data_IF_607590899813
#
_entry.id   IF_607590899813
#
_cell.length_a   1.000
_cell.length_b   1.000
_cell.length_c   1.000
_cell.angle_alpha   90.00
_cell.angle_beta   90.00
_cell.angle_gamma   90.00
#
_symmetry.space_group_name_H-M   'P 1'
#
loop_
_entity.id
_entity.type
_entity.pdbx_description
1 polymer ?
#
# COMPACT_ATOMS: atom_id res chain seq x y z
N UNK A 1 62.61 9.54 6.48
CA UNK A 1 62.21 10.62 6.35
C UNK A 1 60.82 10.76 5.87
N UNK A 2 60.04 10.31 6.82
CA UNK A 2 59.10 11.50 7.70
C UNK A 2 58.77 12.61 7.29
N UNK A 3 56.85 12.57 6.76
CA UNK A 3 55.99 13.33 7.31
C UNK A 3 54.50 12.98 7.34
N UNK A 4 53.83 12.54 8.54
CA UNK A 4 52.59 12.60 9.06
C UNK A 4 52.35 13.87 8.29
N UNK A 5 51.06 13.98 7.66
CA UNK A 5 49.84 15.07 7.49
C UNK A 5 48.22 14.55 7.91
N UNK A 6 48.21 14.50 9.53
CA UNK A 6 46.63 14.77 9.95
C UNK A 6 46.76 15.85 10.24
N UNK A 7 45.61 16.03 8.96
CA UNK A 7 44.23 17.05 8.81
C UNK A 7 42.92 17.21 9.27
N UNK A 8 42.68 17.43 10.79
CA UNK A 8 41.92 17.45 11.55
C UNK A 8 40.38 18.53 10.62
N UNK A 9 39.78 17.50 10.84
CA UNK A 9 38.60 18.43 10.11
C UNK A 9 37.40 18.77 11.62
N UNK A 10 37.86 20.29 11.57
CA UNK A 10 36.59 21.09 12.52
C UNK A 10 35.17 20.95 12.06
N UNK A 11 34.35 20.40 12.68
CA UNK A 11 33.09 20.36 12.45
C UNK A 11 32.26 22.05 13.32
N UNK A 12 31.83 22.61 12.11
CA UNK A 12 31.30 23.85 12.65
C UNK A 12 30.00 23.47 13.00
N UNK A 13 30.11 23.69 14.40
CA UNK A 13 28.42 24.40 14.99
C UNK A 13 27.84 25.05 14.48
N UNK A 14 27.00 25.60 13.84
CA UNK A 14 25.91 26.54 13.84
C UNK A 14 24.68 26.26 14.89
N UNK A 15 24.99 27.10 15.93
CA UNK A 15 23.75 27.33 17.22
C UNK A 15 23.04 28.41 16.52
N UNK A 16 22.02 27.58 15.94
CA UNK A 16 21.00 28.36 15.77
C UNK A 16 20.27 28.30 16.89
N UNK A 17 19.93 29.36 17.70
CA UNK A 17 18.86 29.87 19.27
C UNK A 17 17.63 29.99 18.53
N UNK A 18 16.97 28.98 18.92
CA UNK A 18 15.52 29.41 18.94
C UNK A 18 14.08 28.03 18.19
N UNK A 19 14.28 27.32 18.17
CA UNK A 19 13.54 26.14 17.98
C UNK A 19 14.17 24.76 18.51
N UNK A 20 14.10 24.79 19.75
CA UNK A 20 14.23 22.79 20.81
C UNK A 20 13.34 22.11 19.42
N UNK A 21 13.50 21.42 18.20
CA UNK A 21 13.24 20.26 18.13
C UNK A 21 13.58 18.98 18.78
N UNK A 22 12.88 18.68 19.40
CA UNK A 22 13.82 17.37 20.77
C UNK A 22 13.25 15.98 19.17
N UNK A 23 14.67 16.05 18.66
CA UNK A 23 14.81 14.26 17.96
C UNK A 23 15.33 13.76 19.23
N UNK A 24 14.40 13.00 19.99
CA UNK A 24 14.75 11.37 20.97
C UNK A 24 14.44 10.75 19.84
N UNK A 25 15.66 9.62 20.42
CA UNK A 25 16.13 8.74 19.06
C UNK A 25 15.50 7.60 19.71
N UNK A 26 13.74 7.20 19.28
CA UNK A 26 13.09 6.14 19.15
C UNK A 26 13.93 4.92 17.95
N UNK A 27 13.99 3.77 18.26
CA UNK A 27 14.71 2.50 18.20
C UNK A 27 14.13 2.05 17.06
N UNK A 28 14.55 2.00 15.97
CA UNK A 28 14.50 1.73 14.63
C UNK A 28 14.04 1.50 14.10
N UNK A 29 13.09 2.63 13.18
CA UNK A 29 11.96 2.31 12.31
C UNK A 29 11.02 3.61 12.08
N UNK A 30 10.99 4.39 12.55
CA UNK A 30 9.39 5.35 12.56
C UNK A 30 9.95 6.59 12.91
N UNK A 31 10.72 7.23 11.58
CA UNK A 31 10.45 8.78 11.66
C UNK A 31 9.20 9.32 11.80
N UNK A 32 8.50 9.48 13.11
CA UNK A 32 7.10 10.25 13.16
C UNK A 32 8.11 11.39 13.81
N UNK A 33 7.63 12.79 12.46
CA UNK A 33 7.58 13.67 13.21
C UNK A 33 6.62 14.33 14.07
N UNK A 34 7.29 14.53 15.28
CA UNK A 34 6.66 15.13 16.68
C UNK A 34 7.06 16.16 16.70
N UNK A 35 5.86 16.84 16.60
CA UNK A 35 4.81 18.74 16.53
C UNK A 35 5.06 18.70 17.93
N UNK A 36 5.73 19.62 18.32
CA UNK A 36 4.93 19.76 19.93
C UNK A 36 3.83 20.76 20.19
N UNK A 37 2.54 19.80 21.06
CA UNK A 37 1.49 20.13 21.11
C UNK A 37 1.00 21.57 21.07
N UNK A 38 -0.11 22.05 20.38
CA UNK A 38 -0.78 23.32 20.61
C UNK A 38 -2.31 23.07 21.89
N UNK A 39 -2.52 22.23 21.97
CA UNK A 39 -3.80 21.71 23.50
C UNK A 39 -3.38 20.93 24.35
N UNK A 40 -4.29 20.60 25.39
CA UNK A 40 -4.39 19.93 26.60
C UNK A 40 -4.24 18.83 26.49
N UNK A 41 -4.56 17.68 25.45
CA UNK A 41 -4.18 16.26 25.06
C UNK A 41 -2.76 15.97 24.83
N UNK A 42 -2.35 15.48 24.09
CA UNK A 42 -0.58 14.73 24.03
C UNK A 42 -0.24 15.40 23.06
N UNK A 43 1.04 14.99 21.96
CA UNK A 43 1.65 15.53 21.12
C UNK A 43 1.40 14.92 20.19
N UNK A 44 1.64 15.39 18.66
CA UNK A 44 1.15 15.14 17.64
C UNK A 44 2.21 14.26 16.59
N UNK A 45 1.75 13.10 15.88
CA UNK A 45 2.46 12.25 15.28
C UNK A 45 1.96 12.30 13.74
N UNK A 46 2.62 12.88 13.07
CA UNK A 46 2.54 12.97 11.72
C UNK A 46 2.99 11.99 11.31
N UNK A 47 2.10 11.23 9.98
CA UNK A 47 2.59 10.00 9.12
C UNK A 47 3.10 8.82 10.49
N UNK A 48 2.31 8.46 11.12
CA UNK A 48 2.45 7.84 12.23
C UNK A 48 2.77 6.30 12.09
N UNK A 49 2.53 5.90 11.19
CA UNK A 49 2.80 4.50 9.63
C UNK A 49 3.80 4.26 8.84
N UNK A 50 4.26 5.48 8.94
CA UNK A 50 5.45 5.98 7.77
C UNK A 50 4.70 5.52 6.13
N UNK A 51 3.49 5.35 5.79
CA UNK A 51 3.10 4.76 4.34
C UNK A 51 1.63 5.70 4.15
N UNK A 52 1.00 6.48 5.17
CA UNK A 52 0.05 7.51 4.44
C UNK A 52 0.31 8.74 5.45
N UNK A 53 0.97 9.59 4.37
CA UNK A 53 1.68 10.55 4.75
C UNK A 53 0.59 12.07 5.20
N UNK A 54 -0.39 11.79 4.46
CA UNK A 54 -1.45 13.11 4.98
C UNK A 54 -2.33 12.84 6.31
N UNK A 55 -1.88 11.57 6.75
CA UNK A 55 -2.47 12.06 8.60
C UNK A 55 -1.61 11.89 9.63
N UNK A 56 -1.95 12.00 10.59
CA UNK A 56 -1.41 12.18 12.04
C UNK A 56 -2.11 11.27 12.99
N UNK A 57 -1.92 11.16 14.37
CA UNK A 57 -1.91 10.85 15.46
C UNK A 57 -1.91 12.13 16.31
N UNK A 58 -3.09 12.38 17.47
CA UNK A 58 -3.61 13.15 18.48
C UNK A 58 -3.39 12.29 19.45
N UNK A 59 -1.93 12.05 20.08
CA UNK A 59 -1.97 11.24 21.66
C UNK A 59 -2.78 11.90 22.52
N UNK A 60 -3.48 11.04 23.19
CA UNK A 60 -4.58 11.00 24.30
C UNK A 60 -4.00 11.29 25.95
N UNK A 61 -1.96 11.08 25.74
CA UNK A 61 -1.35 11.10 26.81
C UNK A 61 -1.90 10.38 28.38
N UNK A 62 -2.38 9.51 27.70
CA UNK A 62 -3.23 8.41 28.77
C UNK A 62 -4.97 8.47 29.09
N UNK A 63 -5.06 9.71 28.89
CA UNK A 63 -6.63 9.90 28.82
C UNK A 63 -7.76 9.42 28.60
N UNK A 64 -8.52 9.27 29.65
CA UNK A 64 -9.95 8.55 29.09
C UNK A 64 -11.01 9.75 28.18
N UNK A 65 -11.27 9.88 26.78
CA UNK A 65 -11.84 10.81 26.24
C UNK A 65 -12.63 9.92 25.69
N UNK A 66 -13.70 10.73 25.42
CA UNK A 66 -15.34 10.13 24.75
C UNK A 66 -15.89 11.21 24.08
N UNK A 67 -16.89 10.45 23.08
CA UNK A 67 -17.57 11.71 22.26
C UNK A 67 -16.91 12.48 21.71
N UNK A 68 -15.41 11.74 20.99
CA UNK A 68 -15.05 12.51 20.30
C UNK A 68 -14.98 13.00 18.47
N UNK A 69 -14.93 14.30 18.01
CA UNK A 69 -15.25 14.64 16.86
C UNK A 69 -14.20 15.47 16.09
N UNK A 70 -13.79 15.33 14.83
CA UNK A 70 -12.64 15.63 14.40
C UNK A 70 -13.22 16.32 13.12
N UNK A 71 -12.93 17.68 12.64
CA UNK A 71 -13.15 18.67 11.95
C UNK A 71 -11.46 19.15 11.36
N UNK A 72 -11.37 18.39 10.23
CA UNK A 72 -10.04 18.84 9.24
C UNK A 72 -10.78 19.81 8.45
N UNK A 73 -10.60 21.69 8.73
CA UNK A 73 -11.07 22.33 7.93
C UNK A 73 -10.60 22.43 6.46
N UNK A 74 -11.32 23.37 5.68
CA UNK A 74 -11.13 23.18 4.17
C UNK A 74 -10.08 24.60 4.05
N UNK A 75 -9.42 24.34 2.96
CA UNK A 75 -8.49 26.36 2.43
C UNK A 75 -9.51 27.00 2.66
N UNK A 76 -8.89 28.55 2.69
CA UNK A 76 -9.78 29.46 3.07
C UNK A 76 -10.27 29.88 1.49
N UNK A 77 -9.98 29.69 0.49
CA UNK A 77 -10.19 29.87 -0.97
C UNK A 77 -11.41 28.96 -1.36
N UNK A 78 -12.32 27.61 -0.71
CA UNK A 78 -13.10 27.08 -0.97
C UNK A 78 -12.94 25.58 -0.61
N UNK A 79 -12.41 25.58 -0.01
CA UNK A 79 -11.61 24.04 0.47
C UNK A 79 -12.61 23.42 1.22
N UNK A 80 -12.63 22.11 1.20
CA UNK A 80 -13.84 21.35 1.98
C UNK A 80 -13.34 20.75 3.37
N UNK A 81 -14.03 21.10 4.17
CA UNK A 81 -14.10 20.40 5.82
C UNK A 81 -14.22 18.84 5.35
N UNK A 82 -13.65 18.16 6.24
CA UNK A 82 -13.46 16.99 6.14
C UNK A 82 -13.93 17.04 7.81
N UNK A 83 -15.19 16.16 8.40
CA UNK A 83 -15.37 16.02 9.03
C UNK A 83 -15.95 14.43 9.71
N UNK A 84 -15.57 13.99 10.96
CA UNK A 84 -15.72 12.67 11.17
C UNK A 84 -16.16 12.32 12.88
N UNK A 85 -16.46 11.40 13.46
CA UNK A 85 -16.39 11.12 14.59
C UNK A 85 -15.53 10.05 14.65
N UNK A 86 -14.47 9.74 15.68
CA UNK A 86 -13.69 8.94 16.12
C UNK A 86 -14.19 7.21 17.05
N UNK A 87 -14.35 6.57 16.68
CA UNK A 87 -14.89 5.35 17.56
C UNK A 87 -14.02 4.83 18.56
N UNK A 88 -14.35 4.11 19.71
CA UNK A 88 -13.55 3.79 20.41
C UNK A 88 -12.62 3.06 20.03
N UNK A 89 -13.08 2.04 19.38
CA UNK A 89 -12.29 1.25 18.74
C UNK A 89 -11.01 1.78 17.32
N UNK A 90 -11.26 2.57 17.28
CA UNK A 90 -10.35 3.70 16.11
C UNK A 90 -8.93 4.09 17.44
N UNK A 91 -9.85 4.91 18.43
CA UNK A 91 -9.04 5.86 19.27
C UNK A 91 -7.73 4.06 20.12
N UNK A 92 -8.65 3.39 20.41
CA UNK A 92 -7.74 2.17 20.80
C UNK A 92 -6.84 1.41 19.90
N UNK A 93 -7.20 1.53 18.84
CA UNK A 93 -6.21 0.48 17.61
C UNK A 93 -4.92 2.06 17.58
N UNK A 94 -5.18 2.93 17.55
CA UNK A 94 -4.06 4.14 17.27
C UNK A 94 -3.57 4.59 18.66
N UNK A 95 -4.24 4.07 19.83
CA UNK A 95 -3.43 4.50 21.44
C UNK A 95 -3.92 6.35 20.87
N UNK A 96 -4.84 7.18 20.04
CA UNK A 96 -4.55 8.11 20.22
C UNK A 96 -5.75 8.53 19.55
N UNK A 97 -6.45 9.82 18.98
CA UNK A 97 -6.74 10.23 17.97
C UNK A 97 -6.56 10.45 16.49
N UNK A 98 -7.23 9.77 15.78
CA UNK A 98 -6.53 9.80 14.29
C UNK A 98 -7.22 10.84 13.39
N UNK A 99 -6.40 11.48 12.84
CA UNK A 99 -6.30 12.57 12.20
C UNK A 99 -6.36 12.18 10.69
N UNK A 100 -7.44 12.20 9.74
CA UNK A 100 -6.87 11.92 8.25
C UNK A 100 -7.48 12.92 6.74
N UNK A 101 -7.39 13.20 5.82
CA UNK A 101 -7.68 14.23 5.09
C UNK A 101 -7.04 15.41 5.38
N UNK A 102 -5.48 15.96 5.77
CA UNK A 102 -4.64 16.74 6.11
C UNK A 102 -4.23 16.90 4.49
N UNK A 103 -4.39 18.53 3.82
CA UNK A 103 -3.73 19.04 2.80
C UNK A 103 -2.43 18.74 2.67
N UNK A 104 -1.92 18.20 2.00
CA UNK A 104 -0.19 18.44 1.93
C UNK A 104 0.61 19.38 1.65
N UNK A 105 1.37 20.07 1.83
CA UNK A 105 2.50 21.29 1.60
C UNK A 105 1.70 22.55 2.07
N UNK A 106 0.96 22.25 3.68
CA UNK A 106 -0.06 23.07 4.41
C UNK A 106 -0.07 23.00 5.91
N UNK A 107 -0.39 24.26 6.51
CA UNK A 107 -0.31 24.20 7.61
C UNK A 107 -2.18 24.38 8.05
N UNK A 108 -2.62 22.76 7.99
CA UNK A 108 -4.09 22.12 8.12
C UNK A 108 -4.34 22.70 10.04
N UNK A 109 -5.71 23.47 9.61
CA UNK A 109 -6.68 23.49 10.53
C UNK A 109 -7.07 22.43 11.12
N UNK A 110 -7.18 21.65 12.48
CA UNK A 110 -7.91 20.67 12.82
C UNK A 110 -8.63 21.11 14.62
N UNK A 111 -9.66 20.92 14.12
CA UNK A 111 -10.70 21.58 15.11
C UNK A 111 -11.39 19.82 15.99
N UNK A 112 -10.70 19.33 17.50
CA UNK A 112 -11.15 18.79 18.37
C UNK A 112 -12.18 18.72 19.12
N UNK A 113 -12.83 18.52 19.50
CA UNK A 113 -13.64 18.00 20.44
C UNK A 113 -14.21 16.81 21.25
N UNK A 114 -14.71 16.61 22.66
CA UNK A 114 -14.11 15.65 22.91
C UNK A 114 -14.71 15.79 24.37
N UNK A 115 -15.32 14.51 24.87
CA UNK A 115 -15.34 14.50 26.79
C UNK A 115 -14.27 14.57 27.26
N UNK A 116 -13.97 15.15 28.93
CA UNK A 116 -13.23 14.41 29.47
C UNK A 116 -13.37 14.88 30.93
N UNK A 117 -13.71 14.08 31.65
CA UNK A 117 -13.87 14.01 33.22
C UNK A 117 -14.90 14.55 33.45
N UNK A 118 -16.40 14.08 32.49
CA UNK A 118 -17.81 15.02 32.43
C UNK A 118 -17.89 16.30 31.68
N UNK A 119 -16.79 16.78 31.27
CA UNK A 119 -16.81 18.13 30.70
C UNK A 119 -16.39 18.03 29.46
N UNK A 120 -17.04 18.80 28.58
CA UNK A 120 -16.98 18.96 27.32
C UNK A 120 -15.47 20.15 26.78
N UNK A 121 -14.84 19.28 25.75
CA UNK A 121 -13.73 20.22 25.25
C UNK A 121 -13.55 20.37 23.91
N UNK A 122 -13.15 21.40 23.31
CA UNK A 122 -13.16 21.38 22.31
C UNK A 122 -11.60 22.48 22.26
N UNK A 123 -10.88 21.79 21.01
CA UNK A 123 -9.09 22.15 20.86
C UNK A 123 -9.05 22.58 19.25
N UNK A 124 -8.12 23.25 19.14
CA UNK A 124 -7.70 23.66 17.57
C UNK A 124 -5.92 23.57 17.40
N UNK A 125 -5.67 22.33 16.31
CA UNK A 125 -4.78 21.89 16.20
C UNK A 125 -3.75 22.54 14.86
N UNK A 126 -2.76 22.93 15.01
CA UNK A 126 -2.08 23.48 13.36
C UNK A 126 -1.11 22.47 13.41
N UNK A 127 -1.83 21.46 11.77
CA UNK A 127 -0.92 20.69 11.99
C UNK A 127 0.03 20.56 10.22
N UNK A 128 0.98 20.73 10.04
CA UNK A 128 1.98 20.99 9.03
C UNK A 128 1.87 19.51 8.44
N UNK A 129 1.55 19.25 7.14
CA UNK A 129 2.09 18.06 6.36
C UNK A 129 2.99 18.56 5.33
N UNK A 130 3.67 17.23 5.51
CA UNK A 130 4.51 17.85 4.24
C UNK A 130 4.49 17.47 2.64
N UNK A 131 4.84 18.65 1.31
CA UNK A 131 4.57 18.10 0.07
C UNK A 131 4.12 16.38 -0.22
N UNK A 132 3.60 16.29 -1.48
CA UNK A 132 4.07 15.36 -1.77
C UNK A 132 4.85 14.84 -2.01
N UNK A 133 5.18 13.73 -2.08
CA UNK A 133 6.55 13.20 -2.49
C UNK A 133 6.24 11.52 -3.53
N UNK A 134 5.85 11.51 -4.62
CA UNK A 134 6.03 9.99 -5.58
C UNK A 134 6.82 10.09 -6.24
N UNK A 135 7.15 8.78 -7.27
CA UNK A 135 8.03 8.28 -7.69
C UNK A 135 7.34 7.62 -8.93
N UNK A 136 8.05 7.71 -9.89
CA UNK A 136 8.06 6.51 -11.02
C UNK A 136 9.50 6.51 -11.64
N UNK A 137 9.78 5.16 -11.46
CA UNK A 137 10.90 4.63 -12.18
C UNK A 137 12.29 5.72 -11.17
N UNK A 138 12.88 6.72 -11.56
CA UNK A 138 13.63 6.96 -11.66
C UNK A 138 13.41 8.37 -11.73
N UNK A 139 12.53 9.12 -11.68
CA UNK A 139 11.33 10.64 -11.28
C UNK A 139 10.74 10.57 -10.18
N UNK A 140 11.29 11.52 -9.38
CA UNK A 140 10.47 12.13 -8.06
C UNK A 140 9.66 13.23 -8.42
N UNK A 141 8.67 13.15 -8.01
CA UNK A 141 7.25 13.92 -8.13
C UNK A 141 6.46 14.63 -6.58
N UNK A 142 6.20 15.63 -7.11
CA UNK A 142 5.84 16.59 -5.64
C UNK A 142 4.29 16.50 -5.95
N UNK A 143 3.65 15.88 -7.06
CA UNK A 143 1.99 16.02 -6.86
C UNK A 143 1.88 13.81 -7.27
N UNK A 144 0.63 14.02 -7.09
CA UNK A 144 0.19 13.06 -7.92
C UNK A 144 -0.59 13.63 -9.41
N UNK A 145 -1.10 12.69 -10.15
CA UNK A 145 -1.87 12.83 -10.83
C UNK A 145 -2.50 14.11 -10.90
N UNK A 146 -2.87 15.28 -11.80
CA UNK A 146 -3.61 16.46 -11.60
C UNK A 146 -5.03 15.77 -11.68
N UNK A 147 -5.71 16.56 -10.75
CA UNK A 147 -7.03 16.00 -10.91
C UNK A 147 -8.01 17.87 -11.75
N UNK A 148 -8.90 17.63 -12.89
CA UNK A 148 -9.16 18.82 -13.23
C UNK A 148 -10.94 18.60 -13.07
N UNK A 149 -11.20 19.31 -12.06
CA UNK A 149 -12.67 19.50 -11.76
C UNK A 149 -13.67 20.23 -12.98
N UNK A 150 -14.33 19.56 -13.62
CA UNK A 150 -15.02 20.06 -14.74
C UNK A 150 -16.11 20.69 -14.40
N UNK A 151 -17.04 20.11 -13.05
CA UNK A 151 -18.69 20.00 -13.06
C UNK A 151 -18.33 19.49 -11.66
N UNK A 152 -19.24 20.30 -10.48
CA UNK A 152 -19.51 19.12 -9.72
C UNK A 152 -21.05 19.33 -9.63
N UNK A 153 -21.73 18.49 -9.26
CA UNK A 153 -23.02 18.11 -9.04
C UNK A 153 -23.25 18.74 -7.78
N UNK A 154 -24.05 20.14 -7.08
CA UNK A 154 -24.98 20.04 -5.54
C UNK A 154 -24.50 19.09 -5.05
N UNK A 155 -25.59 17.99 -5.11
CA UNK A 155 -25.08 16.93 -4.20
C UNK A 155 -24.02 16.02 -4.25
N UNK A 156 -22.70 16.14 -4.71
CA UNK A 156 -21.67 15.28 -4.40
C UNK A 156 -20.75 16.19 -4.07
N UNK A 157 -21.30 17.82 -3.99
CA UNK A 157 -19.92 19.10 -3.53
C UNK A 157 -18.87 18.40 -2.65
N UNK A 158 -19.43 17.55 -1.34
CA UNK A 158 -18.58 17.44 -0.08
C UNK A 158 -18.58 15.80 -0.25
N UNK A 159 -18.04 15.54 -1.92
CA UNK A 159 -18.08 14.15 -1.61
C UNK A 159 -16.16 13.70 -1.89
N UNK A 160 -15.51 12.94 -1.43
CA UNK A 160 -14.29 12.40 -1.72
C UNK A 160 -14.21 11.40 -2.58
N UNK A 161 -13.34 11.34 -3.29
CA UNK A 161 -12.91 10.08 -4.32
C UNK A 161 -12.03 9.73 -4.18
N UNK A 162 -11.90 8.47 -3.96
CA UNK A 162 -10.95 7.60 -4.02
C UNK A 162 -10.54 7.01 -5.60
N UNK A 163 -8.98 7.32 -5.70
CA UNK A 163 -8.53 7.16 -7.45
C UNK A 163 -7.58 5.80 -6.61
N UNK A 164 -8.13 5.00 -7.75
CA UNK A 164 -6.82 3.94 -8.05
C UNK A 164 -6.32 4.01 -9.38
N UNK A 165 -5.13 4.52 -9.76
CA UNK A 165 -4.62 4.66 -10.88
C UNK A 165 -2.93 4.28 -11.17
N UNK A 166 -2.47 3.83 -12.17
CA UNK A 166 -1.67 3.31 -12.96
C UNK A 166 -0.96 4.15 -13.40
N UNK A 167 0.37 4.47 -13.28
CA UNK A 167 1.22 5.43 -13.34
C UNK A 167 2.19 5.12 -14.77
N UNK A 168 1.84 4.81 -15.88
CA UNK A 168 3.13 4.33 -17.22
C UNK A 168 3.98 5.29 -17.09
N UNK A 169 5.20 4.58 -17.15
CA UNK A 169 6.78 5.07 -17.42
C UNK A 169 6.39 5.99 -19.19
N UNK A 170 6.20 7.22 -19.15
CA UNK A 170 5.26 7.94 -19.55
C UNK A 170 5.99 7.93 -20.88
N UNK A 171 6.75 7.49 -21.79
CA UNK A 171 7.57 7.84 -22.80
C UNK A 171 7.35 6.56 -23.81
N UNK A 172 7.12 5.74 -23.41
CA UNK A 172 6.75 4.54 -24.46
C UNK A 172 5.64 3.56 -24.12
N UNK A 173 4.64 3.81 -25.16
CA UNK A 173 3.30 2.56 -25.54
C UNK A 173 4.01 1.43 -24.68
N UNK A 174 2.84 0.60 -24.33
CA UNK A 174 3.46 -0.71 -23.98
C UNK A 174 3.53 -1.27 -25.23
N UNK A 175 4.99 -2.04 -25.75
CA UNK A 175 5.52 -2.59 -26.89
C UNK A 175 5.29 -4.19 -26.41
N UNK A 176 4.41 -4.72 -26.88
CA UNK A 176 4.42 -6.07 -26.86
C UNK A 176 5.42 -6.71 -27.52
N UNK A 177 6.59 -5.86 -28.55
CA UNK A 177 7.16 -6.64 -29.10
C UNK A 177 8.41 -6.92 -28.14
N UNK A 178 8.31 -5.88 -27.37
CA UNK A 178 9.69 -5.85 -26.92
C UNK A 178 9.90 -6.54 -25.22
N UNK A 179 8.81 -7.21 -24.76
CA UNK A 179 8.85 -7.53 -23.76
C UNK A 179 7.55 -7.67 -23.04
N UNK A 180 6.31 -7.42 -23.84
CA UNK A 180 4.97 -7.63 -23.52
C UNK A 180 4.49 -7.15 -22.12
N UNK A 181 4.22 -7.87 -21.01
CA UNK A 181 3.77 -7.76 -19.71
C UNK A 181 5.03 -7.95 -18.79
N UNK A 182 6.22 -8.09 -19.27
CA UNK A 182 7.64 -7.94 -19.02
C UNK A 182 8.63 -6.36 -18.65
N UNK A 183 7.50 -5.75 -19.56
CA UNK A 183 7.97 -4.36 -19.89
C UNK A 183 7.04 -3.23 -18.99
N UNK A 184 6.11 -3.81 -18.17
CA UNK A 184 5.49 -3.14 -17.49
C UNK A 184 5.95 -2.72 -16.50
N UNK A 185 6.37 -1.52 -16.36
CA UNK A 185 6.87 -1.19 -14.97
C UNK A 185 5.94 0.12 -14.68
N UNK A 186 4.54 -0.69 -14.32
CA UNK A 186 3.46 0.63 -13.63
C UNK A 186 3.52 0.77 -12.78
N UNK A 187 3.98 2.09 -12.06
CA UNK A 187 3.64 2.31 -10.19
C UNK A 187 2.56 2.85 -10.28
N UNK A 188 2.02 2.39 -9.53
CA UNK A 188 0.70 2.92 -8.41
C UNK A 188 0.85 3.98 -8.06
N UNK A 189 -0.85 5.01 -8.38
CA UNK A 189 -1.25 6.48 -7.43
C UNK A 189 -2.45 5.73 -6.73
N UNK A 190 -2.28 5.59 -5.66
CA UNK A 190 -3.96 5.40 -4.88
C UNK A 190 -3.58 6.63 -4.13
N UNK A 191 -5.13 7.40 -4.49
CA UNK A 191 -4.86 8.75 -3.67
C UNK A 191 -6.27 9.26 -3.17
N UNK A 192 -6.97 10.01 -2.15
CA UNK A 192 -8.23 10.32 -2.36
C UNK A 192 -8.54 12.06 -2.71
N UNK A 193 -9.36 12.50 -3.31
CA UNK A 193 -9.26 13.66 -3.70
C UNK A 193 -10.52 14.37 -3.52
N UNK A 194 -10.79 15.50 -2.81
CA UNK A 194 -11.65 16.33 -2.90
C UNK A 194 -12.51 16.83 -4.20
N UNK A 195 -13.46 17.67 -4.08
CA UNK A 195 -14.84 17.92 -5.44
C UNK A 195 -14.17 19.35 -5.60
N UNK A 196 -12.77 19.82 -5.26
CA UNK A 196 -11.99 21.17 -5.76
C UNK A 196 -10.86 20.48 -6.79
N UNK A 197 -10.80 18.89 -6.03
CA UNK A 197 -9.27 18.42 -6.93
C UNK A 197 -8.21 18.11 -6.10
N UNK A 198 -8.34 18.88 -4.78
CA UNK A 198 -6.74 18.90 -3.92
C UNK A 198 -6.83 17.01 -3.15
N UNK A 199 -5.79 16.86 -3.01
CA UNK A 199 -5.34 15.60 -2.82
C UNK A 199 -5.53 15.61 -0.97
N UNK A 200 -6.34 14.17 -0.43
CA UNK A 200 -6.49 14.56 1.06
C UNK A 200 -6.23 13.10 1.40
N UNK A 201 -5.20 12.42 0.60
CA UNK A 201 -4.82 11.15 1.12
C UNK A 201 -4.09 10.59 0.00
N UNK A 202 -3.06 9.68 0.65
CA UNK A 202 -2.29 9.16 -0.55
C UNK A 202 -1.79 7.87 0.04
N UNK A 203 -1.49 6.74 -0.51
CA UNK A 203 -0.73 5.77 -0.31
C UNK A 203 0.60 6.12 -0.67
N UNK A 204 2.03 6.04 0.35
CA UNK A 204 2.98 5.63 0.15
C UNK A 204 3.81 4.35 -0.62
N UNK A 205 3.07 3.80 -1.68
CA UNK A 205 3.27 2.93 -2.53
C UNK A 205 5.22 2.04 -2.39
N UNK A 206 5.61 3.33 -2.51
CA UNK A 206 7.45 2.99 -2.06
C UNK A 206 7.79 2.21 -0.69
N UNK A 207 6.90 2.66 0.35
CA UNK A 207 6.84 1.70 1.71
C UNK A 207 6.97 0.15 1.53
N UNK A 208 6.05 -0.27 0.06
CA UNK A 208 5.77 -1.84 0.14
C UNK A 208 6.56 -2.42 -0.92
N UNK A 209 7.94 -1.62 -1.63
CA UNK A 209 8.43 -1.80 -2.44
C UNK A 209 10.08 -2.73 -2.31
N UNK A 210 9.87 -3.73 -2.20
CA UNK A 210 11.44 -4.37 -1.96
C UNK A 210 12.59 -4.40 -2.66
N UNK A 211 13.27 -3.08 -2.89
CA UNK A 211 14.83 -2.62 -3.88
C UNK A 211 15.09 -4.08 -3.87
N UNK A 212 15.24 -5.07 -3.02
CA UNK A 212 15.82 -6.39 -3.11
C UNK A 212 15.75 -7.09 -3.95
N UNK A 213 14.39 -7.22 -4.26
CA UNK A 213 13.42 -8.11 -5.57
C UNK A 213 13.96 -7.14 -6.64
N UNK A 214 14.88 -7.76 -7.74
CA UNK A 214 15.48 -7.19 -8.58
C UNK A 214 14.47 -7.18 -9.62
N UNK A 215 13.75 -7.94 -9.59
CA UNK A 215 12.35 -8.52 -10.38
C UNK A 215 11.06 -7.62 -11.14
N UNK A 216 11.11 -6.88 -11.90
CA UNK A 216 10.28 -6.00 -12.50
C UNK A 216 9.00 -6.59 -12.34
N UNK A 217 8.36 -7.36 -12.15
CA UNK A 217 7.24 -8.53 -11.81
C UNK A 217 6.82 -8.56 -10.24
N UNK A 218 8.29 -8.61 -10.02
CA UNK A 218 8.19 -8.97 -8.23
C UNK A 218 7.60 -7.98 -6.91
N UNK A 219 8.13 -7.03 -7.41
CA UNK A 219 8.44 -5.45 -6.60
C UNK A 219 7.33 -4.13 -6.89
N UNK A 220 6.83 -4.46 -7.84
CA UNK A 220 5.84 -2.88 -8.23
C UNK A 220 4.63 -2.74 -8.35
N UNK A 221 4.13 -3.59 -8.99
CA UNK A 221 2.29 -4.12 -9.61
C UNK A 221 1.31 -4.12 -7.64
N UNK A 222 0.94 -3.03 -7.51
CA UNK A 222 -0.41 -3.32 -7.20
C UNK A 222 -1.87 -3.85 -7.89
N UNK A 223 -2.06 -4.76 -7.64
CA UNK A 223 -3.33 -5.87 -7.89
C UNK A 223 -5.07 -5.52 -7.51
N UNK A 224 -5.58 -6.14 -7.46
CA UNK A 224 -6.61 -5.96 -6.75
C UNK A 224 -7.28 -5.28 -5.85
N UNK A 225 -6.76 -3.85 -6.17
CA UNK A 225 -7.04 -2.87 -4.76
C UNK A 225 -8.93 -2.49 -4.61
N UNK A 226 -9.20 -3.09 -3.41
CA UNK A 226 -10.18 -2.65 -2.69
C UNK A 226 -10.48 -1.78 -1.35
N UNK A 227 -11.57 -1.15 -1.47
CA UNK A 227 -11.67 -0.35 -0.28
C UNK A 227 -12.51 -1.03 0.62
N UNK A 228 -12.44 -1.74 1.75
CA UNK A 228 -13.45 -2.70 2.55
C UNK A 228 -14.66 -1.89 2.92
N UNK A 229 -15.84 -2.17 3.27
CA UNK A 229 -16.34 -1.65 3.99
C UNK A 229 -16.30 -0.58 5.36
N UNK A 230 -15.15 -1.34 6.28
CA UNK A 230 -14.68 -0.84 7.29
C UNK A 230 -13.90 0.59 7.11
N UNK A 231 -13.61 0.80 6.01
CA UNK A 231 -12.78 2.04 5.20
C UNK A 231 -10.97 0.97 5.02
N UNK A 232 -10.85 0.00 5.57
CA UNK A 232 -9.74 -0.64 5.14
C UNK A 232 -9.55 -0.33 3.77
N UNK A 233 -8.18 -0.92 3.39
CA UNK A 233 -7.47 -1.00 2.00
C UNK A 233 -6.84 -2.34 1.69
N UNK A 234 -7.14 -3.13 1.06
CA UNK A 234 -6.62 -4.60 0.38
C UNK A 234 -6.51 -4.28 -0.70
N UNK A 235 -5.17 -5.33 -1.20
CA UNK A 235 -4.27 -5.45 -2.72
C UNK A 235 -3.74 -6.33 -2.41
N UNK A 236 -3.21 -7.12 -3.51
CA UNK A 236 -1.98 -7.80 -4.09
C UNK A 236 -0.56 -6.88 -4.27
N UNK A 237 0.62 -7.26 -3.85
CA UNK A 237 1.76 -6.79 -4.24
C UNK A 237 2.91 -8.06 -4.42
N UNK A 238 3.65 -8.33 -5.58
CA UNK A 238 4.35 -9.09 -6.01
C UNK A 238 3.58 -10.31 -5.60
N UNK A 239 4.48 -11.34 -4.74
CA UNK A 239 3.60 -12.61 -4.08
C UNK A 239 3.38 -12.44 -2.79
N UNK A 240 2.48 -11.17 -2.61
CA UNK A 240 1.95 -11.12 -1.20
C UNK A 240 0.62 -10.35 -0.82
N UNK A 241 -0.39 -10.47 -0.38
CA UNK A 241 -1.55 -9.63 -0.12
C UNK A 241 -1.66 -8.80 1.10
N UNK A 242 -2.33 -7.84 1.09
CA UNK A 242 -2.00 -6.80 2.01
C UNK A 242 -2.97 -6.16 2.29
N UNK A 243 -3.31 -5.82 3.54
CA UNK A 243 -4.71 -4.73 4.09
C UNK A 243 -4.02 -4.07 5.20
N UNK A 244 -4.01 -2.88 4.95
CA UNK A 244 -4.00 -1.70 5.50
C UNK A 244 -5.04 -0.68 6.01
N UNK A 245 -5.45 0.28 7.07
CA UNK A 245 -6.16 0.98 7.75
C UNK A 245 -5.55 2.00 6.56
N UNK A 246 -6.71 3.50 6.61
CA UNK A 246 -6.29 4.66 5.87
C UNK A 246 -5.47 5.33 6.88
N UNK A 247 -5.21 5.44 7.81
CA UNK A 247 -4.05 5.89 8.89
C UNK A 247 -2.41 5.55 8.47
N UNK A 248 -3.06 4.02 7.49
CA UNK A 248 -1.04 3.63 7.17
C UNK A 248 -1.09 2.17 7.89
N UNK A 249 -1.80 1.95 9.11
CA UNK A 249 -1.78 0.84 9.91
C UNK A 249 -1.93 -0.24 9.26
N UNK A 250 -0.55 -1.40 9.11
CA UNK A 250 -0.37 -2.55 8.54
C UNK A 250 -1.38 -3.50 9.60
N UNK A 251 -2.62 -3.96 9.19
CA UNK A 251 -3.32 -4.83 9.39
C UNK A 251 -2.67 -6.58 9.26
N UNK A 252 -2.70 -6.79 7.99
CA UNK A 252 -1.65 -8.13 7.82
C UNK A 252 -0.86 -7.77 6.72
N UNK A 253 0.23 -8.36 6.15
CA UNK A 253 1.19 -8.38 4.93
C UNK A 253 1.57 -9.88 4.81
N UNK A 254 0.99 -10.74 3.77
CA UNK A 254 0.85 -12.21 4.18
C UNK A 254 1.39 -12.61 2.71
N UNK A 255 2.45 -13.40 3.06
CA UNK A 255 2.99 -14.16 1.46
C UNK A 255 1.67 -14.81 1.27
N UNK A 256 2.31 -15.64 -0.06
CA UNK A 256 1.25 -16.17 -0.57
C UNK A 256 0.88 -17.51 0.27
N UNK A 257 0.16 -18.55 0.42
CA UNK A 257 -0.13 -19.93 0.96
C UNK A 257 1.19 -20.92 0.46
N UNK A 258 1.53 -21.75 1.19
CA UNK A 258 2.56 -22.73 0.54
C UNK A 258 2.72 -23.65 -0.99
N UNK A 259 3.18 -23.41 -1.52
CA UNK A 259 2.56 -24.17 -3.01
C UNK A 259 1.94 -23.41 -4.00
N UNK A 260 1.59 -22.11 -3.82
CA UNK A 260 1.06 -21.16 -4.69
C UNK A 260 1.84 -20.10 -5.09
N UNK A 261 1.73 -19.68 -6.33
CA UNK A 261 2.63 -18.38 -7.10
C UNK A 261 1.70 -17.67 -8.19
N UNK A 262 2.27 -17.10 -8.45
CA UNK A 262 2.09 -15.88 -8.97
C UNK A 262 0.74 -15.23 -9.14
N UNK A 263 0.41 -14.79 -8.10
CA UNK A 263 -0.50 -13.89 -7.36
C UNK A 263 -0.70 -13.17 -8.61
N UNK A 264 -1.79 -12.79 -9.29
CA UNK A 264 -2.11 -11.86 -10.05
C UNK A 264 -3.51 -11.32 -10.21
N UNK A 265 -3.57 -9.78 -10.82
CA UNK A 265 -4.72 -9.20 -10.72
C UNK A 265 -6.25 -9.04 -9.80
N UNK A 266 -5.99 -9.67 -8.83
CA UNK A 266 -7.19 -9.83 -7.76
C UNK A 266 -7.09 -10.49 -6.53
N UNK A 267 -7.12 -9.71 -5.32
CA UNK A 267 -7.37 -9.85 -4.43
C UNK A 267 -8.81 -9.36 -3.41
N UNK A 268 -9.60 -10.34 -3.93
CA UNK A 268 -10.84 -9.75 -3.35
C UNK A 268 -11.32 -10.04 -2.46
N UNK A 269 -11.64 -9.54 -1.27
CA UNK A 269 -12.24 -9.75 0.21
C UNK A 269 -13.67 -10.34 -0.06
N UNK A 270 -14.00 -11.03 1.30
CA UNK A 270 -15.27 -11.62 1.11
C UNK A 270 -15.32 -11.36 2.93
N UNK A 271 -16.40 -11.97 2.87
CA UNK A 271 -16.80 -12.05 4.44
C UNK A 271 -16.10 -12.69 5.53
N UNK A 272 -16.03 -12.43 6.75
CA UNK A 272 -14.82 -12.78 7.95
C UNK A 272 -13.81 -12.63 7.58
N UNK A 273 -13.65 -11.57 7.26
CA UNK A 273 -11.81 -11.02 6.61
C UNK A 273 -11.18 -11.96 5.80
N UNK A 274 -12.00 -13.27 5.02
CA UNK A 274 -11.30 -13.97 3.42
C UNK A 274 -11.01 -13.17 2.86
N UNK A 275 -10.16 -13.95 2.07
CA UNK A 275 -9.69 -13.46 0.74
C UNK A 275 -9.84 -14.27 -0.60
N UNK A 276 -10.12 -14.22 -1.87
CA UNK A 276 -10.23 -14.86 -2.86
C UNK A 276 -8.84 -14.72 -3.46
N UNK A 277 -8.07 -15.45 -3.54
CA UNK A 277 -6.59 -15.13 -4.43
C UNK A 277 -6.62 -15.50 -5.68
N UNK A 278 -6.64 -15.40 -6.87
CA UNK A 278 -5.75 -15.79 -8.64
C UNK A 278 -4.21 -15.96 -8.27
N UNK A 279 -4.16 -17.80 -8.33
CA UNK A 279 -2.89 -18.10 -8.66
C UNK A 279 -2.54 -18.79 -9.36
N UNK A 280 -1.19 -19.36 -9.57
CA UNK A 280 -0.96 -20.64 -9.76
C UNK A 280 -0.23 -21.40 -8.36
N UNK A 281 0.05 -22.66 -9.47
CA UNK A 281 0.23 -23.57 -8.33
C UNK A 281 1.95 -24.18 -8.86
N UNK A 282 2.98 -24.41 -7.65
CA UNK A 282 4.19 -25.38 -8.31
C UNK A 282 4.00 -26.91 -8.08
N UNK A 283 4.36 -27.75 -9.41
CA UNK A 283 4.31 -28.81 -9.29
C UNK A 283 3.22 -29.50 -9.39
N UNK A 284 2.43 -28.66 -10.30
CA UNK A 284 0.75 -29.06 -10.65
C UNK A 284 0.94 -30.76 -11.55
N UNK A 285 0.50 -31.35 -10.98
CA UNK A 285 0.39 -33.27 -11.91
C UNK A 285 -0.66 -33.24 -12.34
N UNK A 286 -0.32 -33.26 -14.09
CA UNK A 286 -1.45 -33.66 -14.86
C UNK A 286 -1.71 -34.96 -14.84
N UNK A 287 -3.06 -35.14 -15.80
CA UNK A 287 -3.32 -36.54 -15.80
C UNK A 287 -2.77 -37.16 -16.78
N UNK A 288 -2.17 -36.46 -17.25
CA UNK A 288 -0.96 -37.78 -18.31
C UNK A 288 0.18 -37.79 -17.59
N UNK A 289 0.58 -37.16 -16.37
CA UNK A 289 1.95 -37.31 -15.64
C UNK A 289 2.70 -36.88 -16.17
N UNK A 290 2.30 -35.03 -16.48
CA UNK A 290 3.28 -34.59 -16.47
C UNK A 290 3.29 -33.40 -15.48
N UNK A 291 4.37 -32.26 -15.32
CA UNK A 291 4.25 -31.42 -14.02
C UNK A 291 4.57 -30.42 -14.91
N UNK A 292 3.81 -29.52 -14.51
CA UNK A 292 4.20 -27.88 -14.80
C UNK A 292 4.01 -26.88 -13.63
N UNK A 293 4.80 -25.85 -13.85
CA UNK A 293 4.06 -24.87 -12.72
C UNK A 293 3.26 -23.76 -13.54
N UNK A 294 1.96 -23.98 -12.94
CA UNK A 294 0.95 -23.20 -13.58
C UNK A 294 0.68 -21.79 -12.96
N UNK A 295 0.66 -21.15 -14.00
CA UNK A 295 -0.02 -19.64 -13.82
C UNK A 295 -1.25 -19.33 -13.72
N UNK A 296 -2.15 -18.97 -12.84
CA UNK A 296 -2.99 -17.93 -12.50
C UNK A 296 -4.19 -19.11 -13.08
N UNK A 297 -3.97 -20.60 -12.68
CA UNK A 297 -5.08 -21.53 -13.03
C UNK A 297 -5.89 -21.91 -12.02
N UNK A 298 -5.59 -21.36 -10.68
CA UNK A 298 -6.30 -21.52 -9.52
C UNK A 298 -6.76 -20.22 -8.98
N UNK A 299 -8.17 -20.62 -7.96
CA UNK A 299 -8.84 -19.79 -7.29
C UNK A 299 -8.78 -20.45 -5.84
N UNK A 300 -8.05 -19.82 -5.19
CA UNK A 300 -8.38 -20.11 -3.12
C UNK A 300 -8.66 -19.01 -2.59
N UNK A 301 -9.10 -19.39 -2.32
CA UNK A 301 -9.97 -18.94 -0.81
C UNK A 301 -8.94 -19.25 0.84
N UNK A 302 -8.52 -18.04 1.17
CA UNK A 302 -7.97 -17.90 2.16
C UNK A 302 -8.82 -17.05 3.40
N UNK A 303 -8.68 -17.87 4.63
CA UNK A 303 -9.46 -17.67 5.94
C UNK A 303 -8.62 -16.11 6.82
N UNK A 304 -9.39 -15.78 7.75
CA UNK A 304 -8.77 -14.34 8.02
C UNK A 304 -7.45 -14.81 8.95
N UNK A 305 -6.67 -16.34 8.90
CA UNK A 305 -5.45 -16.66 9.25
C UNK A 305 -4.61 -16.52 8.38
N UNK A 306 -5.04 -16.77 7.05
CA UNK A 306 -4.30 -17.10 5.49
C UNK A 306 -4.18 -18.45 5.30
N UNK A 307 -4.70 -19.48 6.02
CA UNK A 307 -4.91 -20.49 5.84
C UNK A 307 -6.02 -21.01 4.86
N UNK A 308 -5.36 -21.70 3.69
CA UNK A 308 -6.48 -22.07 2.47
C UNK A 308 -7.71 -22.86 3.10
N UNK A 309 -8.68 -22.40 2.59
CA UNK A 309 -9.70 -22.83 3.26
C UNK A 309 -10.83 -23.84 1.79
N UNK A 310 -10.49 -22.96 0.90
CA UNK A 310 -11.30 -23.35 -0.17
C UNK A 310 -9.92 -23.19 -1.73
N UNK A 311 -10.14 -24.56 -2.63
CA UNK A 311 -9.38 -24.34 -3.68
C UNK A 311 -10.51 -24.70 -5.08
N UNK A 312 -10.56 -23.77 -6.01
CA UNK A 312 -10.75 -24.09 -7.77
C UNK A 312 -9.92 -24.29 -8.75
N UNK A 313 -9.21 -25.57 -8.78
CA UNK A 313 -8.57 -26.13 -9.87
C UNK A 313 -9.27 -25.67 -11.84
N UNK A 314 -9.05 -24.71 -11.97
CA UNK A 314 -9.53 -24.51 -13.37
C UNK A 314 -9.29 -25.70 -14.17
N UNK A 315 -8.12 -26.18 -14.27
CA UNK A 315 -7.84 -27.13 -14.76
C UNK A 315 -8.55 -28.59 -15.10
N UNK A 316 -8.65 -28.83 -14.03
CA UNK A 316 -9.64 -30.01 -13.74
C UNK A 316 -10.93 -29.41 -13.83
N UNK A 317 -11.43 -27.91 -14.03
CA UNK A 317 -13.19 -27.88 -13.98
C UNK A 317 -13.08 -27.57 -15.50
N UNK A 318 -12.09 -27.47 -16.13
CA UNK A 318 -12.36 -27.14 -17.46
C UNK A 318 -11.56 -28.22 -18.14
N UNK A 319 -10.78 -28.84 -18.02
CA UNK A 319 -9.76 -29.92 -18.18
C UNK A 319 -10.21 -30.63 -19.80
N UNK A 320 -11.57 -31.52 -19.37
CA UNK A 320 -12.19 -31.94 -20.74
C UNK A 320 -12.43 -31.00 -21.94
N UNK A 321 -12.35 -29.64 -21.74
CA UNK A 321 -12.79 -29.00 -22.57
C UNK A 321 -11.70 -28.80 -23.83
N UNK A 322 -11.98 -29.35 -25.02
CA UNK A 322 -10.38 -29.20 -25.72
C UNK A 322 -10.54 -27.36 -26.46
N UNK A 323 -11.08 -26.76 -25.96
CA UNK A 323 -10.53 -25.02 -25.83
C UNK A 323 -10.01 -25.04 -25.12
N UNK A 324 -9.76 -25.37 -23.77
CA UNK A 324 -8.81 -25.39 -22.75
C UNK A 324 -7.67 -26.04 -22.97
N UNK A 325 -7.68 -27.46 -23.63
CA UNK A 325 -6.32 -28.14 -23.96
C UNK A 325 -5.52 -27.40 -24.98
N UNK A 326 -6.09 -26.62 -25.49
CA UNK A 326 -5.69 -25.95 -27.30
C UNK A 326 -4.99 -24.47 -26.35
N UNK A 327 -5.84 -24.24 -25.23
CA UNK A 327 -5.20 -22.82 -24.86
C UNK A 327 -3.77 -22.95 -24.26
N UNK A 328 -3.77 -24.02 -23.17
CA UNK A 328 -2.52 -24.62 -22.57
C UNK A 328 -1.50 -24.57 -23.48
N UNK A 329 -2.10 -25.41 -24.19
CA UNK A 329 -0.93 -25.81 -25.24
C UNK A 329 -0.62 -24.49 -26.70
N UNK A 330 -1.10 -23.65 -26.52
CA UNK A 330 -0.81 -22.05 -26.74
C UNK A 330 0.07 -21.92 -26.41
N UNK A 331 -0.33 -21.41 -24.95
CA UNK A 331 0.51 -20.69 -23.74
C UNK A 331 2.32 -21.63 -23.69
N UNK A 332 2.04 -22.82 -23.52
CA UNK A 332 3.21 -23.41 -23.48
C UNK A 332 4.31 -22.97 -24.88
N UNK A 333 3.18 -22.86 -25.63
CA UNK A 333 4.33 -22.41 -26.98
C UNK A 333 4.69 -20.88 -26.93
N UNK A 334 4.42 -20.19 -26.02
CA UNK A 334 4.72 -18.64 -25.83
C UNK A 334 4.16 -17.96 -26.63
N UNK A 335 3.12 -18.40 -27.20
CA UNK A 335 2.15 -17.51 -27.95
C UNK A 335 1.61 -16.22 -27.61
N UNK A 336 1.56 -15.80 -26.15
CA UNK A 336 0.86 -15.16 -24.99
C UNK A 336 1.86 -14.90 -24.25
N UNK A 337 1.78 -13.46 -23.26
CA UNK A 337 2.68 -13.33 -22.55
C UNK A 337 2.80 -14.05 -20.88
N UNK A 338 1.86 -15.24 -20.89
CA UNK A 338 1.82 -16.39 -20.18
C UNK A 338 2.50 -17.72 -20.19
N UNK A 339 3.69 -17.95 -19.94
CA UNK A 339 4.35 -19.95 -20.41
C UNK A 339 4.42 -20.41 -19.39
N UNK A 340 3.61 -21.06 -19.52
CA UNK A 340 3.62 -22.60 -19.01
C UNK A 340 4.54 -23.30 -19.31
N UNK A 341 5.51 -23.54 -18.68
CA UNK A 341 6.31 -24.79 -19.07
C UNK A 341 5.92 -26.35 -18.37
N UNK A 342 5.77 -26.96 -19.65
CA UNK A 342 4.48 -28.59 -19.45
C UNK A 342 5.81 -29.12 -19.04
N UNK A 343 7.03 -29.27 -19.25
CA UNK A 343 7.80 -30.04 -18.90
C UNK A 343 8.78 -29.91 -18.14
N UNK A 344 8.19 -28.76 -16.85
CA UNK A 344 9.07 -28.46 -15.95
C UNK A 344 9.13 -29.74 -15.23
N UNK A 345 10.82 -29.54 -14.09
CA UNK A 345 11.37 -30.41 -13.51
C UNK A 345 10.49 -30.35 -11.98
N UNK A 346 10.20 -31.09 -11.69
CA UNK A 346 9.80 -31.30 -10.11
C UNK A 346 10.63 -30.20 -9.25
N UNK A 347 10.15 -29.20 -8.23
CA UNK A 347 11.04 -28.37 -7.49
C UNK A 347 10.68 -28.84 -6.19
N UNK A 348 11.86 -29.14 -5.10
CA UNK A 348 11.63 -29.29 -4.16
C UNK A 348 11.06 -28.04 -2.88
N UNK A 349 10.09 -27.78 -2.44
CA UNK A 349 9.61 -26.83 -1.73
C UNK A 349 10.48 -27.16 -0.67
N UNK A 350 11.70 -26.79 0.19
CA UNK A 350 11.72 -26.69 1.61
C UNK A 350 10.74 -25.99 2.37
N UNK A 351 10.57 -26.70 3.71
CA UNK A 351 9.68 -25.58 4.52
C UNK A 351 10.69 -24.77 5.25
N UNK A 352 11.26 -24.45 5.11
CA UNK A 352 11.89 -22.70 5.62
C UNK A 352 12.08 -22.10 4.61
N UNK A 353 11.46 -22.20 3.22
CA UNK A 353 11.58 -21.20 2.36
C UNK A 353 10.63 -20.25 2.10
N UNK A 354 10.97 -18.82 2.05
CA UNK A 354 9.75 -17.98 2.25
C UNK A 354 8.87 -18.19 0.93
N UNK A 355 7.51 -18.07 1.05
CA UNK A 355 6.94 -17.91 -0.61
C UNK A 355 7.46 -16.95 -0.76
N UNK A 356 6.97 -16.91 -2.24
CA UNK A 356 7.68 -16.31 -3.12
C UNK A 356 8.96 -16.32 -3.88
N UNK A 357 9.96 -16.98 -2.95
CA UNK A 357 10.92 -16.70 -3.51
C UNK A 357 11.89 -17.89 -4.22
N UNK A 358 10.99 -18.73 -4.71
CA UNK A 358 10.98 -20.13 -5.52
C UNK A 358 11.40 -19.16 -6.86
N UNK A 359 11.24 -18.05 -6.99
CA UNK A 359 11.41 -18.17 -8.44
C UNK A 359 13.25 -17.19 -9.10
N UNK A 360 13.53 -17.65 -7.81
CA UNK A 360 15.45 -17.64 -7.71
C UNK A 360 16.11 -19.16 -8.01
N UNK A 361 14.93 -19.73 -8.54
CA UNK A 361 16.22 -21.15 -8.60
C UNK A 361 16.13 -20.97 -10.53
N UNK A 362 16.11 -20.27 -10.91
CA UNK A 362 16.41 -20.04 -12.44
C UNK A 362 15.74 -20.37 -13.53
N UNK A 363 14.61 -21.06 -13.11
CA UNK A 363 13.18 -20.66 -14.31
C UNK A 363 12.30 -20.09 -13.86
N UNK A 364 12.83 -18.56 -13.53
CA UNK A 364 12.30 -17.31 -13.40
C UNK A 364 12.85 -16.01 -14.84
N UNK A 365 13.18 -16.93 -15.63
CA UNK A 365 12.94 -16.00 -17.15
C UNK A 365 11.41 -16.28 -17.71
N UNK A 366 10.94 -16.83 -16.98
CA UNK A 366 9.30 -17.45 -18.15
C UNK A 366 8.02 -16.97 -17.20
N UNK A 367 7.97 -16.46 -16.05
CA UNK A 367 7.24 -15.29 -15.15
C UNK A 367 6.87 -14.16 -15.59
N UNK A 368 6.50 -13.61 -16.92
CA UNK A 368 6.78 -12.16 -16.88
C UNK A 368 5.09 -12.49 -17.51
#
# INVERSE_FOLDING_TARGET
MSKNFLGSVALAAVLVSGLSIGITPLEAGVLAHHVKVQGELGSVFINPYDVSPLTAIIDRAGKDIKDIHVKVKGKPDGGIDIDYNVSEHALLTHDGVPIWGLYPDYLNEVVLSYTFNGAKKVETYKIYAQPIVTYSRDFRFSHMQKTRVKKVDPAFKNRLYLINNTITSVYKPLDWKNGGAASWNDFTENYIVDTKGEVRWYLDYQKFYDRSERRVMDGGMMMGFHQLKNGDISFGMAQRYLRYDLMGKEIYNRPLPRGYIDLSHEVMPLKDDHALLRVGKYNYHHKDGKISHTIRDHIIEVDNTGKVVEEWDLNEIFGNNVYRSNLIKALDARAVCLNIDMDAKEIKISDDQPFGDITSTGTGRNWA
#
